data_IF_289467798986
#
_entry.id   IF_289467798986
#
_cell.length_a   1.000
_cell.length_b   1.000
_cell.length_c   1.000
_cell.angle_alpha   90.00
_cell.angle_beta   90.00
_cell.angle_gamma   90.00
#
_symmetry.space_group_name_H-M   'P 1'
#
loop_
_entity.id
_entity.type
_entity.pdbx_description
1 polymer ?
#
# COMPACT_ATOMS: atom_id res chain seq x y z
N UNK A 1 -14.52 2.78 0.38
CA UNK A 1 -13.07 2.94 0.51
C UNK A 1 -12.31 3.53 -0.78
N UNK A 2 -12.21 2.51 -1.75
CA UNK A 2 -11.78 2.69 -3.11
C UNK A 2 -11.26 3.52 -3.70
N UNK A 3 -12.65 4.26 -4.25
CA UNK A 3 -13.38 5.52 -4.62
C UNK A 3 -12.24 7.00 -3.63
N UNK A 4 -12.65 6.71 -2.67
CA UNK A 4 -11.72 7.93 -1.75
C UNK A 4 -10.37 7.93 -1.66
N UNK A 5 -9.83 6.48 -2.08
CA UNK A 5 -8.32 6.06 -2.25
C UNK A 5 -7.61 6.70 -3.56
N UNK A 6 -9.41 6.90 -4.87
CA UNK A 6 -8.13 7.24 -5.78
C UNK A 6 -8.64 8.97 -5.94
N UNK A 7 -9.45 8.98 -5.10
CA UNK A 7 -9.88 11.11 -5.03
C UNK A 7 -8.65 11.48 -4.81
N UNK A 8 -8.29 10.86 -3.59
CA UNK A 8 -6.84 11.37 -2.80
C UNK A 8 -5.21 11.16 -2.78
N UNK A 9 -5.40 10.33 -3.08
CA UNK A 9 -3.92 9.28 -4.01
C UNK A 9 -3.95 8.68 -5.49
N UNK A 10 -4.93 8.06 -5.78
CA UNK A 10 -5.11 7.35 -7.06
C UNK A 10 -4.94 8.95 -8.22
N UNK A 11 -5.10 9.96 -7.97
CA UNK A 11 -5.32 11.27 -8.95
C UNK A 11 -3.86 11.44 -8.64
N UNK A 12 -3.30 11.90 -6.81
CA UNK A 12 -0.96 12.02 -7.62
C UNK A 12 -0.85 10.68 -8.18
N UNK A 13 -1.08 9.34 -7.89
CA UNK A 13 -0.38 8.37 -8.69
C UNK A 13 -0.41 8.51 -10.31
N UNK A 14 -1.22 9.40 -11.02
CA UNK A 14 -1.82 9.54 -12.64
C UNK A 14 -0.97 10.81 -12.61
N UNK A 15 -1.00 11.51 -11.79
CA UNK A 15 0.21 13.17 -12.08
C UNK A 15 1.50 12.67 -12.28
N UNK A 16 2.12 12.14 -10.75
CA UNK A 16 3.28 12.23 -10.72
C UNK A 16 3.82 10.75 -11.78
N UNK A 17 2.97 10.00 -12.40
CA UNK A 17 3.59 9.17 -13.52
C UNK A 17 3.53 10.17 -15.00
N UNK A 18 2.55 10.96 -15.33
CA UNK A 18 2.72 11.64 -16.00
C UNK A 18 3.96 12.76 -16.29
N UNK A 19 4.49 13.32 -14.98
CA UNK A 19 5.78 14.21 -14.43
C UNK A 19 6.88 13.13 -14.43
N UNK A 20 6.61 12.09 -14.28
CA UNK A 20 8.13 10.89 -14.30
C UNK A 20 8.26 10.79 -16.17
N UNK A 21 7.22 10.63 -16.40
CA UNK A 21 7.68 10.10 -17.62
C UNK A 21 7.28 10.72 -18.91
N UNK A 22 6.96 12.03 -18.51
CA UNK A 22 7.10 13.37 -19.72
C UNK A 22 8.58 14.03 -19.49
N UNK A 23 9.19 14.17 -18.20
CA UNK A 23 10.15 14.77 -17.87
C UNK A 23 11.41 13.77 -17.78
N UNK A 24 11.52 12.64 -17.10
CA UNK A 24 12.94 11.92 -16.40
C UNK A 24 13.03 11.02 -17.76
N UNK A 25 12.05 10.25 -18.61
CA UNK A 25 12.15 9.25 -19.05
C UNK A 25 12.30 9.95 -20.79
N UNK A 26 13.71 9.85 -21.23
CA UNK A 26 13.37 10.35 -22.68
C UNK A 26 13.99 8.38 -23.66
N UNK A 27 13.34 8.70 -24.73
CA UNK A 27 14.10 7.94 -25.64
C UNK A 27 13.20 6.52 -25.52
N UNK A 28 11.78 6.44 -25.59
CA UNK A 28 11.24 4.88 -25.79
C UNK A 28 9.67 4.97 -25.65
N UNK A 29 8.89 3.71 -26.60
CA UNK A 29 7.94 3.63 -26.68
C UNK A 29 7.56 2.91 -25.12
N UNK A 30 6.51 3.80 -24.27
CA UNK A 30 5.95 3.50 -22.89
C UNK A 30 5.05 3.59 -23.24
N UNK A 31 4.25 2.26 -23.26
CA UNK A 31 2.81 2.87 -23.29
C UNK A 31 2.04 3.43 -21.83
N UNK A 32 2.10 4.62 -22.13
CA UNK A 32 1.55 5.85 -20.96
C UNK A 32 0.19 5.31 -20.29
N UNK A 33 -0.65 5.26 -21.13
CA UNK A 33 -2.11 4.94 -20.96
C UNK A 33 -2.07 3.93 -19.67
N UNK A 34 -1.06 2.76 -20.18
CA UNK A 34 -0.92 2.00 -18.91
C UNK A 34 -0.31 2.41 -18.37
N UNK A 35 0.72 3.58 -17.54
CA UNK A 35 1.55 3.73 -16.96
C UNK A 35 0.22 4.43 -16.25
N UNK A 36 -0.91 5.32 -16.58
CA UNK A 36 -1.60 6.01 -15.89
C UNK A 36 -2.31 5.54 -15.09
N UNK A 37 -2.77 3.81 -15.90
CA UNK A 37 -3.51 3.09 -15.09
C UNK A 37 -2.89 2.06 -13.81
N UNK A 38 -1.82 1.99 -14.35
CA UNK A 38 -0.90 1.54 -12.93
C UNK A 38 -0.55 2.53 -11.75
N UNK A 39 -0.28 3.69 -12.32
CA UNK A 39 0.19 4.77 -11.33
C UNK A 39 -0.95 5.08 -10.51
N UNK A 40 -2.51 5.41 -10.60
CA UNK A 40 -3.77 5.46 -10.01
C UNK A 40 -3.61 4.07 -8.75
N UNK A 41 -3.43 3.01 -9.57
CA UNK A 41 -4.02 1.54 -8.19
C UNK A 41 -2.51 2.05 -7.59
N UNK A 42 -1.42 2.34 -8.03
CA UNK A 42 -0.36 2.00 -6.75
C UNK A 42 -0.51 3.35 -5.80
N UNK A 43 -1.30 4.60 -6.08
CA UNK A 43 -1.61 5.60 -5.41
C UNK A 43 -2.56 5.22 -4.34
N UNK A 44 -3.91 4.36 -4.80
CA UNK A 44 -4.64 3.75 -3.95
C UNK A 44 -3.79 2.61 -2.91
N UNK A 45 -3.34 2.11 -3.09
CA UNK A 45 -2.36 0.96 -2.52
C UNK A 45 -1.80 1.74 -1.34
N UNK A 46 -1.61 2.93 -1.71
CA UNK A 46 -0.76 3.42 -0.31
C UNK A 46 -1.42 4.10 0.59
N UNK A 47 -2.32 4.84 0.09
CA UNK A 47 -3.21 5.01 1.02
C UNK A 47 -3.74 4.17 1.70
N UNK A 48 -4.40 3.48 0.89
CA UNK A 48 -5.54 2.26 1.89
C UNK A 48 -4.38 1.47 2.75
N UNK A 49 -3.10 1.47 2.53
CA UNK A 49 -2.06 1.30 3.65
C UNK A 49 -2.01 1.84 4.92
N UNK A 50 -1.78 3.06 4.33
CA UNK A 50 -2.18 3.88 5.39
C UNK A 50 -3.61 4.48 6.15
N UNK A 51 -4.47 4.23 5.74
CA UNK A 51 -5.91 4.31 6.34
C UNK A 51 -5.97 3.15 7.65
N UNK A 52 -5.41 1.59 6.55
CA UNK A 52 -6.24 0.65 7.12
C UNK A 52 -5.21 0.32 8.54
N UNK A 53 -3.69 0.74 8.43
CA UNK A 53 -3.01 1.15 9.65
C UNK A 53 -3.29 1.82 10.89
N UNK A 54 -3.97 3.04 10.63
CA UNK A 54 -3.83 4.25 11.61
C UNK A 54 -5.51 4.22 11.90
N UNK A 55 -6.44 3.73 11.62
CA UNK A 55 -7.64 3.40 12.50
C UNK A 55 -7.71 4.04 13.30
N UNK A 56 -7.36 3.43 14.45
CA UNK A 56 -7.68 4.00 15.93
C UNK A 56 -7.45 5.71 16.23
N UNK A 57 -5.78 6.26 15.62
CA UNK A 57 -5.58 7.17 15.24
C UNK A 57 -6.71 7.90 14.50
N UNK A 58 -6.98 7.93 13.49
CA UNK A 58 -7.91 8.16 12.94
C UNK A 58 -9.55 8.87 13.75
N UNK A 59 -9.78 7.10 14.14
CA UNK A 59 -11.33 7.50 15.22
C UNK A 59 -10.82 8.62 16.52
N UNK A 60 -9.55 8.12 16.90
CA UNK A 60 -9.76 9.41 18.19
C UNK A 60 -9.03 11.16 17.91
N UNK A 61 -9.59 11.34 16.58
CA UNK A 61 -9.75 12.38 16.10
C UNK A 61 -10.75 12.74 15.78
N UNK A 62 -12.24 11.72 16.02
CA UNK A 62 -13.36 11.67 14.81
C UNK A 62 -13.77 11.72 13.58
N UNK A 63 -12.03 10.94 12.75
CA UNK A 63 -12.32 10.13 11.58
C UNK A 63 -12.27 9.07 11.33
N UNK A 64 -13.34 8.54 10.48
CA UNK A 64 -13.32 7.18 10.10
C UNK A 64 -13.74 7.18 8.29
N UNK A 65 -12.60 6.51 8.08
CA UNK A 65 -12.63 6.18 6.33
C UNK A 65 -12.99 4.91 5.84
N UNK A 66 -13.57 3.73 7.06
CA UNK A 66 -14.34 2.68 6.75
C UNK A 66 -15.68 2.99 6.22
N UNK A 67 -16.04 2.36 5.30
CA UNK A 67 -17.41 2.97 4.46
C UNK A 67 -18.70 2.32 5.39
N UNK A 68 -19.45 3.23 5.73
CA UNK A 68 -20.58 2.80 7.53
C UNK A 68 -21.56 1.96 6.09
N UNK A 69 -21.83 1.61 5.11
CA UNK A 69 -22.56 1.03 4.70
C UNK A 69 -21.82 -0.34 4.49
N UNK A 70 -20.53 -0.31 4.26
CA UNK A 70 -19.94 -1.88 4.45
C UNK A 70 -19.67 -2.23 5.64
N UNK A 71 -19.40 -1.42 6.88
CA UNK A 71 -19.40 -1.52 8.36
C UNK A 71 -20.93 -2.08 8.57
N UNK A 72 -22.02 -2.12 8.28
CA UNK A 72 -23.53 -2.10 9.00
C UNK A 72 -23.81 -3.97 7.77
N UNK A 73 -23.05 -4.32 7.22
CA UNK A 73 -23.07 -5.41 6.61
C UNK A 73 -22.56 -6.06 7.57
N UNK A 74 -21.81 -5.88 7.99
CA UNK A 74 -21.41 -6.79 9.06
C UNK A 74 -21.89 -6.51 11.08
N UNK A 75 -23.41 -5.74 11.07
CA UNK A 75 -23.88 -5.34 12.21
C UNK A 75 -22.93 -3.88 12.91
N UNK A 76 -22.38 -3.65 11.74
CA UNK A 76 -21.02 -2.38 12.62
C UNK A 76 -21.56 -0.92 12.54
N UNK A 77 -20.96 -0.10 13.41
CA UNK A 77 -20.57 1.29 13.32
C UNK A 77 -19.81 1.96 13.56
N UNK A 78 -19.44 3.13 12.60
CA UNK A 78 -18.08 3.83 13.22
C UNK A 78 -17.69 3.35 14.71
N UNK A 79 -18.35 4.15 15.83
CA UNK A 79 -18.33 4.20 16.63
C UNK A 79 -17.82 2.87 17.28
N UNK A 80 -18.24 1.22 16.78
CA UNK A 80 -17.83 0.29 17.19
C UNK A 80 -16.59 -0.46 17.04
N UNK A 81 -15.68 0.52 16.24
CA UNK A 81 -14.78 0.56 15.83
C UNK A 81 -13.41 0.86 16.92
N UNK A 82 -14.27 1.56 17.91
CA UNK A 82 -13.27 2.66 19.20
C UNK A 82 -13.19 1.15 19.69
N UNK A 83 -14.09 0.32 20.55
CA UNK A 83 -13.69 -0.77 20.65
C UNK A 83 -13.10 -1.98 20.54
N UNK A 84 -12.06 -2.16 21.32
CA UNK A 84 -11.43 -3.29 20.64
C UNK A 84 -11.56 -4.78 20.50
N UNK A 85 -12.77 -4.64 21.45
CA UNK A 85 -13.65 -6.20 21.27
C UNK A 85 -13.97 -6.51 19.80
N UNK A 86 -14.70 -5.49 19.36
CA UNK A 86 -15.11 -5.10 17.85
C UNK A 86 -14.34 -5.58 16.59
N UNK A 87 -12.96 -5.88 17.01
CA UNK A 87 -11.93 -6.46 16.03
C UNK A 87 -12.89 -7.98 14.96
N UNK A 88 -13.58 -9.07 16.75
CA UNK A 88 -14.09 -10.04 15.96
C UNK A 88 -14.95 -9.77 14.75
N UNK A 89 -16.31 -9.38 14.81
CA UNK A 89 -17.02 -8.75 14.15
C UNK A 89 -16.21 -8.06 12.50
N UNK A 90 -15.17 -7.39 12.94
CA UNK A 90 -14.47 -6.37 11.77
C UNK A 90 -13.70 -7.10 10.92
N UNK A 91 -13.15 -8.10 11.41
CA UNK A 91 -11.95 -8.99 10.44
C UNK A 91 -12.23 -9.51 9.43
N UNK A 92 -13.08 -9.57 8.88
CA UNK A 92 -13.71 -10.13 7.51
C UNK A 92 -13.68 -9.40 6.57
N UNK A 93 -14.00 -8.00 6.70
CA UNK A 93 -14.42 -6.60 6.49
C UNK A 93 -12.88 -6.33 6.40
N UNK A 94 -11.70 -5.92 7.31
CA UNK A 94 -10.53 -5.37 7.49
C UNK A 94 -9.94 -6.28 6.14
N UNK A 95 -9.82 -7.58 6.67
CA UNK A 95 -9.16 -8.37 5.28
C UNK A 95 -9.87 -8.50 3.86
N UNK A 96 -10.62 -8.25 3.80
CA UNK A 96 -10.97 -7.86 2.31
C UNK A 96 -10.51 -6.58 2.07
N UNK A 97 -10.24 -5.57 2.62
CA UNK A 97 -9.73 -4.35 2.40
C UNK A 97 -8.25 -3.93 2.25
N UNK A 98 -7.59 -5.42 3.01
CA UNK A 98 -6.06 -5.51 2.95
C UNK A 98 -6.00 -6.36 1.54
N UNK A 99 -6.63 -7.34 1.55
CA UNK A 99 -6.93 -8.20 0.15
C UNK A 99 -6.56 -7.20 -0.91
N UNK A 100 -7.74 -6.02 -1.18
CA UNK A 100 -8.05 -5.26 -1.88
C UNK A 100 -6.33 -4.38 -2.00
N UNK A 101 -6.26 -3.96 -0.80
CA UNK A 101 -4.89 -3.59 -1.14
C UNK A 101 -3.31 -4.51 -1.35
N UNK A 102 -3.81 -5.60 -1.41
CA UNK A 102 -2.59 -6.48 -2.17
C UNK A 102 -2.77 -6.09 -3.34
N UNK A 103 -3.73 -6.42 -3.88
CA UNK A 103 -4.40 -5.95 -5.01
C UNK A 103 -3.89 -5.08 -6.08
N UNK A 104 -3.91 -3.72 -5.76
CA UNK A 104 -3.74 -2.57 -5.86
C UNK A 104 -1.40 -2.98 -5.89
N UNK A 105 -0.82 -3.10 -5.07
CA UNK A 105 0.55 -3.30 -5.13
C UNK A 105 0.69 -4.22 -5.88
N UNK A 106 0.06 -5.32 -6.47
CA UNK A 106 0.24 -6.11 -7.67
C UNK A 106 0.81 -5.43 -8.79
N UNK A 107 -0.06 -3.88 -8.95
CA UNK A 107 -0.25 -3.12 -9.88
C UNK A 107 0.93 -2.32 -9.96
N UNK A 108 1.56 -2.09 -8.62
CA UNK A 108 2.70 -1.19 -8.61
C UNK A 108 4.21 -1.98 -8.46
N UNK A 109 3.94 -3.42 -8.47
CA UNK A 109 5.19 -3.99 -9.05
C UNK A 109 4.87 -4.04 -10.40
N UNK A 110 4.35 -4.18 -10.95
CA UNK A 110 4.29 -3.72 -12.36
C UNK A 110 4.79 -2.67 -13.32
N UNK A 111 4.32 -1.52 -12.47
CA UNK A 111 4.39 -0.27 -12.47
C UNK A 111 5.81 0.23 -12.24
N UNK A 112 6.52 -0.70 -11.37
CA UNK A 112 8.03 -0.74 -11.27
C UNK A 112 9.04 -1.35 -12.08
N UNK A 113 8.19 -2.60 -12.62
CA UNK A 113 9.20 -3.41 -13.69
C UNK A 113 9.21 -2.72 -15.11
N UNK A 114 8.43 -1.51 -15.35
CA UNK A 114 8.14 -1.03 -16.76
C UNK A 114 9.34 0.21 -16.70
N UNK A 115 9.78 0.73 -15.53
CA UNK A 115 10.36 2.21 -15.62
C UNK A 115 12.11 1.42 -16.15
N UNK A 116 12.48 2.27 -17.13
CA UNK A 116 13.61 1.88 -17.35
C UNK A 116 15.31 1.63 -16.65
N UNK A 117 16.13 0.47 -16.52
CA UNK A 117 16.36 0.15 -15.16
C UNK A 117 17.45 1.19 -15.29
N UNK A 118 17.81 2.00 -15.99
CA UNK A 118 18.73 2.85 -15.66
C UNK A 118 18.27 4.18 -14.78
N UNK A 119 17.23 4.68 -14.71
CA UNK A 119 16.65 5.49 -13.74
C UNK A 119 16.33 4.70 -12.08
N UNK A 120 17.83 4.51 -11.98
CA UNK A 120 17.54 3.56 -10.63
C UNK A 120 17.09 4.80 -9.15
N UNK A 121 16.98 5.97 -9.40
CA UNK A 121 16.16 6.75 -8.29
C UNK A 121 14.77 6.68 -8.45
N UNK A 122 14.29 6.93 -8.99
CA UNK A 122 12.64 6.86 -9.50
C UNK A 122 11.89 5.12 -9.38
N UNK A 123 12.95 4.25 -9.83
CA UNK A 123 12.64 2.60 -9.59
C UNK A 123 13.16 2.75 -7.79
N UNK A 124 13.92 3.32 -6.83
CA UNK A 124 14.16 3.04 -5.37
C UNK A 124 12.52 4.12 -4.99
N UNK A 125 12.39 5.16 -5.46
CA UNK A 125 11.23 6.17 -4.86
C UNK A 125 9.97 4.73 -5.37
N UNK A 126 9.64 4.19 -5.69
CA UNK A 126 8.24 3.24 -6.08
C UNK A 126 8.68 2.11 -5.00
N UNK A 127 9.93 1.16 -5.35
CA UNK A 127 10.18 0.15 -4.59
C UNK A 127 10.20 0.62 -3.36
N UNK A 128 10.83 0.97 -2.61
CA UNK A 128 10.82 0.93 -0.87
C UNK A 128 9.05 1.38 -0.35
N UNK A 129 8.56 2.10 -0.74
CA UNK A 129 6.92 2.03 -0.32
C UNK A 129 6.50 0.90 -0.34
N UNK A 130 6.29 -0.18 -1.69
CA UNK A 130 5.87 -1.01 -1.56
C UNK A 130 6.39 -2.28 -1.14
N UNK A 131 7.67 -2.48 -0.61
CA UNK A 131 8.37 -3.77 0.38
C UNK A 131 7.99 -3.18 2.01
N UNK A 132 7.74 -1.79 2.03
CA UNK A 132 7.15 -1.39 3.61
C UNK A 132 5.97 -1.88 3.78
N UNK A 133 4.75 -1.19 2.25
CA UNK A 133 3.60 -1.66 2.39
C UNK A 133 3.11 -3.32 2.53
N UNK A 134 4.08 -4.28 1.81
CA UNK A 134 3.94 -5.51 1.80
C UNK A 134 3.98 -5.77 3.22
N UNK A 135 5.31 -5.20 4.02
CA UNK A 135 5.19 -5.68 5.23
C UNK A 135 4.35 -4.84 6.16
N UNK A 136 3.96 -3.94 6.58
CA UNK A 136 2.95 -3.30 6.92
C UNK A 136 1.67 -4.52 7.08
N UNK A 137 0.92 -4.36 5.36
CA UNK A 137 -0.36 -5.69 5.75
C UNK A 137 -0.27 -6.63 6.28
N UNK A 138 1.58 -7.63 5.96
CA UNK A 138 1.46 -8.88 6.87
C UNK A 138 1.48 -8.70 8.31
N UNK A 139 1.44 -7.46 8.89
CA UNK A 139 1.74 -7.29 10.20
C UNK A 139 0.65 -6.78 10.71
N UNK A 140 -0.44 -6.33 9.64
CA UNK A 140 -2.22 -5.87 10.04
C UNK A 140 -2.84 -7.18 10.33
N UNK A 141 -2.54 -8.48 9.25
CA UNK A 141 -3.15 -9.46 9.32
C UNK A 141 -3.52 -9.92 10.35
N UNK A 142 -1.85 -10.43 11.04
CA UNK A 142 -1.87 -11.14 12.35
C UNK A 142 -2.06 -10.43 13.88
N UNK A 143 -2.67 -9.13 13.50
CA UNK A 143 -3.27 -8.52 15.21
C UNK A 143 -4.36 -7.76 15.44
N UNK A 144 -5.10 -7.29 16.14
CA UNK A 144 -5.97 -6.37 16.04
C UNK A 144 -5.66 -5.03 16.08
N UNK A 145 -6.20 -4.58 15.11
CA UNK A 145 -5.52 -3.12 14.88
C UNK A 145 -6.34 -1.77 15.43
N UNK A 146 -7.56 -2.52 16.12
CA UNK A 146 -8.55 -1.52 16.58
C UNK A 146 -7.71 -1.21 18.46
N UNK A 147 -7.08 -2.27 19.04
CA UNK A 147 -6.25 -2.26 20.15
C UNK A 147 -5.32 -0.53 20.47
N UNK A 148 -6.32 0.64 21.11
CA UNK A 148 -5.48 1.38 21.46
C UNK A 148 -4.31 1.36 22.45
N UNK A 149 -3.41 2.20 21.84
CA UNK A 149 -1.82 2.09 22.17
C UNK A 149 -0.77 1.13 22.10
N UNK A 150 -1.60 0.43 21.04
CA UNK A 150 -0.65 -1.26 20.19
C UNK A 150 -0.23 -1.00 18.85
N UNK A 151 0.27 0.65 18.73
CA UNK A 151 0.30 1.23 16.83
C UNK A 151 1.76 -0.55 16.42
N UNK A 152 0.68 -0.74 14.90
CA UNK A 152 1.51 -1.90 14.46
C UNK A 152 2.56 -1.12 13.31
N UNK A 153 3.87 -1.02 13.52
CA UNK A 153 4.93 -0.14 13.15
C UNK A 153 5.54 -1.09 12.85
N UNK A 154 6.47 -0.59 11.54
CA UNK A 154 7.83 -1.40 11.14
C UNK A 154 8.84 -0.56 12.13
N UNK A 155 9.67 -1.16 13.13
CA UNK A 155 10.95 -0.78 13.28
C UNK A 155 11.94 0.22 12.68
N UNK A 156 12.75 1.26 12.65
CA UNK A 156 13.39 2.05 12.27
C UNK A 156 14.89 1.28 11.94
N UNK A 157 15.08 0.28 12.79
CA UNK A 157 16.19 -0.99 11.86
C UNK A 157 15.48 -1.70 10.78
N UNK A 158 14.26 -1.76 10.80
CA UNK A 158 13.75 -2.48 9.73
C UNK A 158 13.89 -1.89 8.68
N UNK A 159 12.94 -0.18 8.52
CA UNK A 159 13.09 0.16 7.35
C UNK A 159 14.98 0.74 6.93
N UNK A 160 15.62 0.99 7.91
CA UNK A 160 16.99 1.23 7.55
C UNK A 160 17.48 -0.23 6.37
N UNK A 161 17.28 -1.10 7.10
CA UNK A 161 17.71 -2.48 5.93
C UNK A 161 16.82 -2.61 4.77
N UNK A 162 15.39 -2.42 5.00
CA UNK A 162 14.74 -2.17 3.72
C UNK A 162 15.22 -1.09 3.04
N UNK A 163 15.19 -0.20 3.10
CA UNK A 163 16.42 1.10 2.57
C UNK A 163 17.20 0.06 1.54
N UNK A 164 18.19 -0.18 2.46
CA UNK A 164 19.55 -0.69 1.96
C UNK A 164 18.96 -2.10 1.09
N UNK A 165 18.32 -3.06 0.98
CA UNK A 165 17.83 -3.96 0.42
C UNK A 165 17.11 -3.56 -1.12
N UNK A 166 17.11 -2.32 -1.37
CA UNK A 166 16.03 -1.76 -2.07
C UNK A 166 17.14 -1.14 -3.00
N UNK A 167 17.88 -0.55 -2.50
CA UNK A 167 19.12 0.03 -2.74
C UNK A 167 19.93 -0.95 -4.05
N UNK A 168 20.62 -2.21 -3.33
CA UNK A 168 20.67 -3.33 -4.21
C UNK A 168 19.82 -3.69 -5.09
N UNK A 169 18.68 -3.85 -4.30
CA UNK A 169 17.56 -4.49 -5.37
C UNK A 169 17.33 -4.24 -6.63
N UNK A 170 17.55 -2.47 -6.82
CA UNK A 170 17.17 -1.69 -7.91
C UNK A 170 18.57 -1.75 -8.82
N UNK A 171 19.90 -2.22 -8.60
CA UNK A 171 20.89 -2.76 -9.58
C UNK A 171 20.93 -3.94 -9.89
N UNK A 172 20.04 -4.92 -9.77
CA UNK A 172 19.65 -6.42 -9.98
C UNK A 172 18.01 -7.13 -10.12
N UNK A 173 17.87 -6.93 -11.77
CA UNK A 173 16.71 -7.55 -11.91
C UNK A 173 16.10 -8.58 -10.97
N UNK A 174 17.24 -9.77 -10.73
CA UNK A 174 17.10 -11.04 -10.23
C UNK A 174 16.62 -10.61 -8.67
N UNK A 175 17.24 -9.71 -7.93
CA UNK A 175 17.29 -9.88 -6.81
C UNK A 175 15.78 -9.24 -6.88
N UNK A 176 15.77 -7.64 -7.17
CA UNK A 176 14.58 -7.07 -7.08
C UNK A 176 12.98 -7.83 -7.67
N UNK A 177 13.08 -8.71 -8.34
CA UNK A 177 12.06 -10.16 -8.29
C UNK A 177 12.04 -10.89 -7.25
N UNK A 178 13.05 -11.20 -6.43
CA UNK A 178 12.93 -11.72 -5.73
C UNK A 178 12.60 -11.01 -3.71
N UNK A 179 13.02 -9.64 -3.90
CA UNK A 179 12.53 -9.33 -3.06
C UNK A 179 10.97 -8.41 -2.87
N UNK A 180 10.54 -8.86 -3.96
CA UNK A 180 9.31 -8.14 -4.30
C UNK A 180 8.37 -9.71 -4.34
N UNK A 181 9.27 -10.55 -5.03
CA UNK A 181 8.29 -11.53 -4.70
C UNK A 181 7.88 -12.36 -3.06
N UNK A 182 8.97 -12.51 -1.94
CA UNK A 182 9.14 -12.34 -0.97
C UNK A 182 8.06 -11.67 -0.10
N UNK A 183 8.15 -10.25 -0.44
CA UNK A 183 6.97 -9.29 0.36
C UNK A 183 5.53 -9.81 -0.05
N UNK A 184 4.92 -10.17 -1.83
CA UNK A 184 3.64 -10.76 -1.56
C UNK A 184 3.29 -11.86 -0.36
N UNK A 185 4.38 -12.92 -1.00
CA UNK A 185 3.80 -14.13 0.28
C UNK A 185 3.64 -14.15 1.76
N UNK A 186 4.50 -12.83 2.04
CA UNK A 186 4.07 -12.76 3.88
C UNK A 186 2.83 -11.99 3.66
N UNK A 187 2.68 -11.06 2.70
CA UNK A 187 1.17 -10.31 2.80
C UNK A 187 -0.09 -10.44 2.53
N UNK A 188 0.26 -12.06 2.05
CA UNK A 188 -0.93 -12.99 1.50
C UNK A 188 -1.61 -14.04 2.19
N UNK A 189 -0.19 -14.93 3.20
CA UNK A 189 -0.73 -15.65 4.07
C UNK A 189 -1.49 -15.41 4.64
N UNK A 190 -2.84 -16.36 4.65
CA UNK A 190 -3.72 -16.71 5.58
C UNK A 190 -2.85 -16.73 7.07
#
# INVERSE_FOLDING_TARGET
>A
LDDYAYRVAGSVGEFWTEISFNRLIEGGTIDIERMLVLGIRFGKALQMINILRDIPSDLSIGRCYIPKDRLSEYGLSPTDLLDSDSMGPFRDLYSAYLDLTCEHLDYAEEYISIIPRKYRGLRLSCLLPVVIGRRTIALLRGKNVLNPGKPIKIGRRTIALILFQCKLAVRSKWYEKRLISSGRIFSTRE
#
